data_IF_286590223133
#
_entry.id   IF_286590223133
#
_cell.length_a   1.000
_cell.length_b   1.000
_cell.length_c   1.000
_cell.angle_alpha   90.00
_cell.angle_beta   90.00
_cell.angle_gamma   90.00
#
_symmetry.space_group_name_H-M   'P 1'
#
loop_
_entity.id
_entity.type
_entity.pdbx_description
1 polymer ?
#
# COMPACT_ATOMS: atom_id res chain seq x y z
N UNK A 1 -19.04 -29.75 17.00
CA UNK A 1 -18.40 -29.11 16.23
C UNK A 1 -17.85 -28.36 17.68
N UNK A 2 -16.39 -29.10 17.90
CA UNK A 2 -15.67 -28.37 19.44
C UNK A 2 -14.97 -26.86 18.78
N UNK A 3 -15.50 -25.98 18.86
CA UNK A 3 -14.26 -24.57 18.78
C UNK A 3 -13.80 -24.53 19.98
N UNK A 4 -12.24 -24.90 19.73
CA UNK A 4 -11.59 -24.48 21.09
C UNK A 4 -11.47 -23.22 21.64
N UNK A 5 -11.76 -23.17 22.41
CA UNK A 5 -11.73 -21.89 23.65
C UNK A 5 -10.57 -20.30 23.19
N UNK A 6 -9.55 -21.18 22.94
CA UNK A 6 -8.47 -20.07 22.54
C UNK A 6 -9.44 -19.18 20.89
N UNK A 7 -9.59 -20.13 20.15
CA UNK A 7 -9.85 -19.79 18.91
C UNK A 7 -10.80 -18.60 19.28
N UNK A 8 -11.72 -18.66 20.15
CA UNK A 8 -13.56 -17.58 20.66
C UNK A 8 -12.53 -16.83 21.09
N UNK A 9 -11.13 -16.57 21.74
CA UNK A 9 -10.50 -15.33 22.51
C UNK A 9 -10.06 -14.52 21.62
N UNK A 10 -9.59 -15.34 20.99
CA UNK A 10 -9.06 -14.44 19.67
C UNK A 10 -9.70 -13.73 18.70
N UNK A 11 -10.75 -14.28 18.48
CA UNK A 11 -11.75 -13.61 18.11
C UNK A 11 -12.42 -12.41 18.52
N UNK A 12 -13.02 -12.89 19.98
CA UNK A 12 -13.22 -11.47 20.70
C UNK A 12 -12.38 -10.49 21.14
N UNK A 13 -10.73 -10.72 20.77
CA UNK A 13 -10.00 -9.49 21.07
C UNK A 13 -9.80 -9.30 19.45
N UNK A 14 -10.06 -9.93 18.30
CA UNK A 14 -9.96 -8.74 17.18
C UNK A 14 -11.22 -8.06 17.51
N UNK A 15 -12.37 -8.71 17.54
CA UNK A 15 -13.50 -7.83 17.29
C UNK A 15 -13.95 -6.61 18.22
N UNK A 16 -12.96 -6.67 19.53
CA UNK A 16 -12.45 -5.66 20.50
C UNK A 16 -11.82 -4.56 19.94
N UNK A 17 -10.95 -4.78 19.37
CA UNK A 17 -10.06 -4.02 18.54
C UNK A 17 -10.69 -3.19 17.00
N UNK A 18 -11.48 -4.35 16.32
CA UNK A 18 -12.56 -4.20 14.79
C UNK A 18 -13.48 -2.60 15.92
N UNK A 19 -14.17 -2.79 16.74
CA UNK A 19 -14.96 -2.28 17.38
C UNK A 19 -14.42 -0.73 18.18
N UNK A 20 -12.87 -0.69 17.88
CA UNK A 20 -12.31 0.78 18.79
C UNK A 20 -12.24 0.20 20.26
N UNK A 21 -12.62 -0.41 20.87
CA UNK A 21 -12.69 -1.09 22.71
C UNK A 21 -11.16 -1.47 23.20
N UNK A 22 -9.87 -1.68 22.21
CA UNK A 22 -9.24 -1.79 22.28
C UNK A 22 -8.13 -1.12 21.21
N UNK A 23 -7.02 -0.95 21.78
CA UNK A 23 -6.18 -0.36 20.86
C UNK A 23 -5.47 -1.56 20.20
N UNK A 24 -5.33 -0.97 18.47
CA UNK A 24 -4.85 -1.95 17.40
C UNK A 24 -5.36 -1.49 16.12
N UNK A 25 -4.82 -2.54 14.97
CA UNK A 25 -5.31 -1.86 13.33
C UNK A 25 -6.10 -2.79 13.55
N UNK A 26 -7.41 -2.27 12.83
CA UNK A 26 -8.84 -2.94 12.79
C UNK A 26 -8.60 -3.45 11.45
N UNK A 27 -9.51 -4.59 11.12
CA UNK A 27 -9.68 -5.30 9.73
C UNK A 27 -9.82 -4.28 8.59
N UNK A 28 -10.20 -3.22 8.53
CA UNK A 28 -10.36 -2.41 7.91
C UNK A 28 -9.24 -1.42 7.30
N UNK A 29 -8.82 -1.12 8.30
CA UNK A 29 -7.90 -0.15 8.59
C UNK A 29 -6.53 -0.89 7.76
N UNK A 30 -6.04 -1.99 7.68
CA UNK A 30 -5.56 -3.39 7.47
C UNK A 30 -6.05 -3.60 5.94
N UNK A 31 -6.62 -4.13 5.58
CA UNK A 31 -7.71 -3.87 4.15
C UNK A 31 -6.84 -3.14 3.34
N UNK A 32 -7.69 -1.29 3.59
CA UNK A 32 -6.97 -0.41 3.12
C UNK A 32 -5.54 -0.46 3.12
N UNK A 33 -4.54 -0.25 3.82
CA UNK A 33 -3.01 -0.05 3.92
C UNK A 33 -2.82 -0.84 2.46
N UNK A 34 -3.39 -2.78 2.72
CA UNK A 34 -2.83 -3.46 1.42
C UNK A 34 -2.88 -2.88 0.17
N UNK A 35 -3.91 -2.79 -0.12
CA UNK A 35 -4.79 -1.97 -0.68
C UNK A 35 -3.91 -1.37 -1.94
N UNK A 36 -3.67 0.10 -0.75
CA UNK A 36 -2.93 0.96 -1.33
C UNK A 36 -1.85 0.94 -1.38
N UNK A 37 -0.93 0.03 -0.57
CA UNK A 37 0.22 -0.28 -1.01
C UNK A 37 0.34 -0.98 -2.77
N UNK A 38 -0.93 -2.09 -2.83
CA UNK A 38 -0.43 -2.63 -4.07
C UNK A 38 -1.07 -1.01 -5.33
N UNK A 39 -1.50 -0.55 -5.05
CA UNK A 39 -2.10 0.56 -5.94
C UNK A 39 -0.94 1.64 -6.28
N UNK A 40 -0.28 1.79 -5.18
CA UNK A 40 1.34 2.76 -5.14
C UNK A 40 2.26 1.63 -5.80
N UNK A 41 2.35 0.74 -5.93
CA UNK A 41 3.16 -0.81 -6.26
C UNK A 41 3.13 -0.33 -7.92
N UNK A 42 1.58 -0.26 -8.40
CA UNK A 42 1.06 -0.52 -9.90
C UNK A 42 1.50 0.62 -10.33
N UNK A 43 0.90 2.31 -9.94
CA UNK A 43 1.23 3.37 -10.14
C UNK A 43 2.85 3.45 -10.55
N UNK A 44 3.66 2.94 -9.69
CA UNK A 44 5.29 2.79 -9.60
C UNK A 44 5.53 2.40 -10.54
N UNK A 45 5.31 1.03 -11.19
CA UNK A 45 5.62 0.40 -12.17
C UNK A 45 5.02 1.11 -13.67
N UNK A 46 4.08 1.78 -13.52
CA UNK A 46 3.11 2.02 -14.56
C UNK A 46 3.94 3.70 -15.38
N UNK A 47 4.22 4.30 -14.21
CA UNK A 47 5.04 5.68 -14.36
C UNK A 47 6.57 5.27 -14.37
N UNK A 48 7.22 4.37 -14.36
CA UNK A 48 8.48 3.87 -14.94
C UNK A 48 8.72 4.21 -16.15
N UNK A 49 8.41 4.06 -17.11
CA UNK A 49 8.83 4.13 -18.56
C UNK A 49 8.26 5.59 -19.40
N UNK A 50 6.84 6.63 -18.83
CA UNK A 50 6.95 7.86 -18.86
C UNK A 50 8.03 8.31 -18.42
N UNK A 51 8.20 7.97 -16.55
CA UNK A 51 9.16 8.78 -16.51
C UNK A 51 10.68 9.33 -17.36
N UNK A 52 11.12 7.89 -16.73
CA UNK A 52 12.59 7.49 -17.51
C UNK A 52 12.12 8.15 -18.97
N UNK A 53 11.80 8.11 -20.22
CA UNK A 53 11.38 8.53 -21.32
C UNK A 53 11.66 10.08 -21.22
N UNK A 54 10.87 11.10 -20.44
CA UNK A 54 10.90 12.14 -20.15
C UNK A 54 12.43 12.59 -19.99
N UNK A 55 12.98 11.50 -18.91
CA UNK A 55 14.73 12.25 -18.35
C UNK A 55 15.25 12.01 -19.83
N UNK A 56 15.22 11.11 -20.34
CA UNK A 56 16.10 10.79 -21.40
C UNK A 56 15.72 11.86 -22.93
N UNK A 57 14.14 12.80 -22.54
CA UNK A 57 14.78 13.54 -23.75
C UNK A 57 14.12 15.14 -23.11
N UNK A 58 14.89 15.69 -22.00
CA UNK A 58 15.45 16.72 -20.89
C UNK A 58 16.52 16.36 -21.36
N UNK A 59 17.10 14.94 -20.84
CA UNK A 59 18.91 15.49 -20.56
C UNK A 59 19.14 15.51 -21.98
N UNK A 60 18.48 15.17 -23.40
CA UNK A 60 19.09 15.59 -24.76
C UNK A 60 18.43 16.89 -25.39
N UNK A 61 17.51 17.86 -24.46
CA UNK A 61 17.04 18.94 -24.75
C UNK A 61 18.07 19.99 -23.82
N UNK A 62 19.35 19.61 -22.79
CA UNK A 62 20.38 20.45 -21.70
C UNK A 62 21.42 20.62 -22.39
N UNK A 63 21.61 19.72 -23.84
CA UNK A 63 22.99 20.23 -24.56
C UNK A 63 22.90 21.14 -25.24
N UNK A 64 23.68 22.47 -24.89
CA UNK A 64 23.84 24.02 -25.41
C UNK A 64 24.57 23.46 -26.86
N UNK A 65 23.38 23.74 -27.87
CA UNK A 65 23.83 24.01 -29.08
C UNK A 65 24.85 25.50 -29.16
N UNK A 66 26.33 24.84 -29.32
CA UNK A 66 27.47 25.80 -29.36
C UNK A 66 27.11 25.73 -30.83
N UNK A 67 26.98 27.20 -31.67
CA UNK A 67 27.05 28.23 -32.59
C UNK A 67 28.37 28.64 -32.01
#
# INVERSE_FOLDING_TARGET
MDINRETLRTWVARAEVDAGNRPGTTTDQAHYITEFEREVRELRRANAIPKSASAFLAAGLDRPHIR
#
